data_IF_745256969265
#
_entry.id   IF_745256969265
#
_cell.length_a   1.000
_cell.length_b   1.000
_cell.length_c   1.000
_cell.angle_alpha   90.00
_cell.angle_beta   90.00
_cell.angle_gamma   90.00
#
_symmetry.space_group_name_H-M   'P 1'
#
loop_
_entity.id
_entity.type
_entity.pdbx_description
1 polymer ?
#
# COMPACT_ATOMS: atom_id res chain seq x y z
N UNK A 1 8.27 -14.02 19.04
CA UNK A 1 7.70 -13.83 17.25
C UNK A 1 6.50 -13.31 17.07
N UNK A 2 6.76 -11.91 16.45
CA UNK A 2 6.08 -10.94 15.54
C UNK A 2 5.14 -11.55 15.26
N UNK A 3 4.29 -11.06 14.47
CA UNK A 3 2.36 -11.77 13.81
C UNK A 3 3.21 -11.29 12.20
N UNK A 4 3.32 -10.41 12.08
CA UNK A 4 3.72 -9.90 10.63
C UNK A 4 5.00 -8.83 9.98
N UNK A 5 5.77 -9.01 9.04
CA UNK A 5 6.72 -8.28 8.33
C UNK A 5 6.34 -7.48 7.05
N UNK A 6 6.19 -6.64 6.89
CA UNK A 6 5.81 -5.37 5.70
C UNK A 6 7.30 -5.43 4.99
N UNK A 7 7.66 -5.85 3.71
CA UNK A 7 8.56 -5.39 2.77
C UNK A 7 7.63 -4.47 1.77
N UNK A 8 8.53 -3.25 1.76
CA UNK A 8 8.27 -2.06 1.14
C UNK A 8 9.09 -1.29 0.21
N UNK A 9 9.08 -0.88 -0.76
CA UNK A 9 10.08 -0.63 -1.73
C UNK A 9 10.26 1.05 -1.41
N UNK A 10 9.25 2.15 -0.85
CA UNK A 10 9.50 3.63 -0.80
C UNK A 10 9.08 3.82 0.66
N UNK A 11 9.22 5.26 1.02
CA UNK A 11 8.63 5.48 2.00
C UNK A 11 7.36 5.99 2.15
N UNK A 12 6.72 6.55 0.69
CA UNK A 12 5.26 6.84 0.47
C UNK A 12 4.57 5.56 1.12
N UNK A 13 4.96 4.08 1.22
CA UNK A 13 4.26 2.61 1.29
C UNK A 13 4.74 2.85 2.83
N UNK A 14 6.06 3.44 3.99
CA UNK A 14 6.11 3.22 5.02
C UNK A 14 4.85 4.27 5.58
N UNK A 15 4.86 5.52 4.95
CA UNK A 15 3.69 6.62 5.53
C UNK A 15 2.63 6.03 5.44
N UNK A 16 2.07 5.37 4.12
CA UNK A 16 0.47 4.49 4.61
C UNK A 16 0.41 3.12 5.34
N UNK A 17 1.49 2.41 5.44
CA UNK A 17 1.44 1.40 6.81
C UNK A 17 1.28 1.85 8.13
N UNK A 18 1.86 3.17 8.58
CA UNK A 18 1.98 3.59 9.44
C UNK A 18 0.63 4.27 9.66
N UNK A 19 -0.10 5.07 8.90
CA UNK A 19 -1.38 5.59 8.76
C UNK A 19 -2.61 4.48 8.80
N UNK A 20 -2.06 3.23 8.24
CA UNK A 20 -3.02 2.20 8.64
C UNK A 20 -3.44 1.42 10.02
N UNK A 21 -2.26 1.17 10.38
CA UNK A 21 -1.87 -0.16 11.71
C UNK A 21 -1.80 1.31 12.45
N UNK A 22 -1.14 2.06 12.85
CA UNK A 22 -0.92 3.16 13.84
C UNK A 22 -2.57 3.10 14.76
N UNK A 23 -3.75 3.02 14.41
CA UNK A 23 -4.99 2.98 14.57
C UNK A 23 -5.52 2.39 15.27
N UNK A 24 -5.97 3.04 16.56
CA UNK A 24 -7.12 2.33 17.55
C UNK A 24 -7.81 1.19 16.44
N UNK A 25 -7.60 0.05 17.10
CA UNK A 25 -8.87 -0.89 16.47
C UNK A 25 -8.70 -1.29 14.94
N UNK A 26 -7.99 -1.29 13.97
CA UNK A 26 -7.09 -1.50 12.71
C UNK A 26 -8.37 -2.80 12.12
N UNK A 27 -7.98 -3.42 13.04
CA UNK A 27 -8.90 -5.61 12.76
C UNK A 27 -9.88 -5.22 12.79
N UNK A 28 -10.70 -4.11 13.19
CA UNK A 28 -12.17 -4.07 13.01
C UNK A 28 -12.51 -3.35 11.63
N UNK A 29 -11.20 -2.83 10.89
CA UNK A 29 -11.64 -2.29 9.84
C UNK A 29 -11.45 -3.00 8.98
N UNK A 30 -10.55 -4.40 8.85
CA UNK A 30 -9.79 -5.52 8.41
C UNK A 30 -11.17 -6.40 8.47
N UNK A 31 -11.96 -6.29 9.81
CA UNK A 31 -12.51 -7.84 9.66
C UNK A 31 -12.07 -8.75 10.32
N UNK A 32 -10.74 -8.70 10.81
CA UNK A 32 -9.51 -9.91 11.47
C UNK A 32 -9.78 -8.99 13.04
N UNK A 33 -9.10 -10.83 13.62
CA UNK A 33 -8.39 -10.33 15.10
C UNK A 33 -8.10 -9.66 14.77
N UNK A 34 -7.38 -8.79 16.58
CA UNK A 34 -6.50 -7.94 16.52
C UNK A 34 -5.15 -8.84 16.31
N UNK A 35 -4.17 -8.21 16.04
CA UNK A 35 -2.58 -8.29 15.63
C UNK A 35 -1.27 -7.55 16.16
N UNK A 36 -0.35 -7.99 16.38
CA UNK A 36 0.68 -7.18 17.23
C UNK A 36 1.54 -6.33 16.05
N UNK A 37 1.46 -4.98 15.99
CA UNK A 37 2.26 -4.57 14.89
C UNK A 37 2.93 -3.72 15.33
N UNK A 38 4.11 -3.32 15.24
CA UNK A 38 5.38 -2.17 15.35
C UNK A 38 5.80 -1.71 13.87
N UNK A 39 5.04 -0.63 13.82
CA UNK A 39 6.35 0.26 12.32
C UNK A 39 7.51 0.23 12.01
N UNK A 40 8.25 0.53 13.68
CA UNK A 40 9.84 0.51 13.77
C UNK A 40 10.36 -1.16 13.56
N UNK A 41 9.58 -1.63 13.53
CA UNK A 41 10.33 -3.10 13.37
C UNK A 41 9.54 -4.48 12.65
N UNK A 42 8.50 -3.66 12.53
CA UNK A 42 8.10 -4.43 11.28
C UNK A 42 7.20 -4.23 9.60
N UNK A 43 8.53 -2.85 9.39
CA UNK A 43 8.73 -2.60 8.40
C UNK A 43 9.82 -2.52 8.08
N UNK A 44 10.32 -3.67 6.72
CA UNK A 44 11.47 -3.58 6.09
C UNK A 44 11.20 -2.70 5.20
N UNK A 45 12.11 -1.66 5.15
CA UNK A 45 12.55 -0.34 3.63
C UNK A 45 13.76 -1.32 3.23
N UNK A 46 13.23 -1.59 1.46
CA UNK A 46 14.22 -1.60 0.51
C UNK A 46 15.08 -0.50 0.32
N UNK A 47 16.30 -0.69 0.17
CA UNK A 47 17.28 0.81 -0.01
C UNK A 47 17.27 1.52 -1.34
N UNK A 48 16.80 0.58 -2.21
CA UNK A 48 16.83 0.85 -3.54
C UNK A 48 15.52 0.35 -4.72
N UNK A 49 14.40 0.89 -4.08
CA UNK A 49 12.85 1.38 -4.46
C UNK A 49 12.28 -0.21 -4.96
N UNK A 50 11.71 -0.20 -6.18
CA UNK A 50 10.59 -1.05 -6.38
C UNK A 50 11.63 -2.46 -6.96
N UNK A 51 12.59 -1.76 -7.81
CA UNK A 51 13.69 -2.88 -8.53
C UNK A 51 14.46 -3.76 -7.82
N UNK A 52 14.63 -3.35 -6.42
CA UNK A 52 15.47 -4.14 -5.62
C UNK A 52 14.35 -5.03 -4.93
N UNK A 53 13.29 -4.38 -4.80
CA UNK A 53 12.08 -5.81 -4.37
C UNK A 53 12.00 -6.55 -4.47
N UNK A 54 11.96 -6.34 -6.18
CA UNK A 54 11.86 -6.87 -7.30
C UNK A 54 12.87 -8.68 -7.32
N UNK A 55 13.82 -8.24 -7.35
CA UNK A 55 14.89 -8.46 -7.71
C UNK A 55 15.72 -9.35 -6.25
N UNK A 56 15.37 -9.21 -5.14
CA UNK A 56 15.99 -9.13 -3.92
C UNK A 56 14.90 -9.59 -2.73
N UNK A 57 13.74 -9.62 -3.07
CA UNK A 57 13.16 -9.77 -1.75
C UNK A 57 12.74 -10.91 -0.89
N UNK A 58 13.70 -11.93 -0.86
CA UNK A 58 14.21 -12.41 -0.41
C UNK A 58 15.27 -12.54 0.54
N UNK A 59 16.24 -11.73 -0.18
CA UNK A 59 17.55 -11.64 0.99
C UNK A 59 17.09 -9.77 2.17
N UNK A 60 16.18 -9.54 1.67
CA UNK A 60 15.67 -8.11 2.16
C UNK A 60 14.70 -8.79 3.66
N UNK A 61 14.31 -10.38 3.07
CA UNK A 61 13.09 -10.62 4.13
C UNK A 61 14.09 -11.65 5.21
N UNK A 62 15.46 -11.78 4.91
CA UNK A 62 15.94 -13.15 5.34
C UNK A 62 16.18 -12.59 7.06
N UNK A 63 16.30 -11.60 7.28
CA UNK A 63 16.35 -11.16 9.13
C UNK A 63 15.11 -11.27 10.04
N UNK A 64 13.92 -11.69 8.80
CA UNK A 64 13.13 -11.81 9.63
C UNK A 64 12.51 -12.96 9.57
N UNK A 65 12.59 -14.16 8.73
CA UNK A 65 12.07 -15.47 8.67
C UNK A 65 11.83 -16.71 9.80
N UNK A 66 12.82 -15.89 10.78
CA UNK A 66 12.66 -16.56 12.23
C UNK A 66 12.25 -15.79 13.77
N UNK A 67 12.02 -14.16 13.13
CA UNK A 67 11.12 -13.32 13.93
C UNK A 67 9.67 -13.35 13.86
N UNK A 68 9.14 -13.36 12.39
CA UNK A 68 8.24 -13.08 12.11
C UNK A 68 7.31 -14.15 11.40
N UNK A 69 5.69 -14.34 11.95
CA UNK A 69 5.28 -15.73 11.54
C UNK A 69 4.95 -14.96 10.01
N UNK A 70 4.41 -13.76 9.49
CA UNK A 70 4.15 -13.79 8.13
C UNK A 70 4.55 -12.64 7.45
N UNK A 71 5.10 -12.55 6.21
CA UNK A 71 5.67 -11.65 5.74
C UNK A 71 4.63 -10.96 4.14
N UNK A 72 4.41 -9.80 4.14
CA UNK A 72 3.68 -9.04 3.13
C UNK A 72 5.09 -8.42 2.51
N UNK A 73 5.02 -8.65 0.53
CA UNK A 73 5.52 -7.45 0.13
C UNK A 73 5.14 -6.25 -0.85
N UNK A 74 4.96 -5.20 -0.48
CA UNK A 74 4.14 -3.73 -1.30
C UNK A 74 5.24 -3.27 -2.25
N UNK A 75 4.95 -3.73 -3.63
CA UNK A 75 5.60 -2.76 -4.81
C UNK A 75 4.86 -2.30 -5.56
N UNK A 76 5.16 -1.09 -6.57
CA UNK A 76 4.76 -0.85 -7.56
C UNK A 76 4.96 -1.36 -8.63
N UNK A 77 3.43 -1.61 -9.71
CA UNK A 77 3.91 -2.42 -11.27
C UNK A 77 4.91 -1.29 -12.30
N UNK A 78 4.69 -0.01 -11.89
CA UNK A 78 5.28 1.16 -12.60
C UNK A 78 6.99 1.31 -12.58
N UNK A 79 8.08 0.90 -13.04
CA UNK A 79 9.30 0.86 -13.00
C UNK A 79 9.59 0.47 -14.31
N UNK A 80 11.40 0.97 -14.81
CA UNK A 80 11.68 1.07 -15.87
C UNK A 80 11.91 -0.61 -16.07
N UNK A 81 11.75 -1.60 -16.87
CA UNK A 81 11.65 -2.79 -16.91
C UNK A 81 11.01 -3.60 -16.01
N UNK A 82 9.31 -3.42 -15.87
CA UNK A 82 8.61 -3.90 -15.34
C UNK A 82 7.94 -4.82 -16.21
N UNK A 83 7.29 -5.52 -15.90
CA UNK A 83 6.89 -7.36 -16.62
C UNK A 83 5.75 -6.89 -17.08
N UNK A 84 4.82 -5.95 -15.86
CA UNK A 84 3.39 -6.05 -14.94
C UNK A 84 3.13 -6.48 -13.83
N UNK A 85 2.26 -6.47 -13.53
CA UNK A 85 2.12 -7.06 -12.01
C UNK A 85 2.14 -8.37 -11.93
N UNK A 86 1.22 -9.32 -13.01
CA UNK A 86 1.04 -10.72 -12.73
C UNK A 86 2.88 -11.49 -12.48
N UNK A 87 3.35 -10.68 -13.57
CA UNK A 87 4.75 -11.19 -13.60
C UNK A 87 5.26 -11.36 -12.17
N UNK A 88 5.28 -9.91 -11.87
CA UNK A 88 6.38 -9.31 -10.29
C UNK A 88 5.76 -10.02 -9.92
N UNK A 89 4.37 -10.39 -9.08
CA UNK A 89 3.70 -11.37 -8.49
C UNK A 89 4.23 -12.31 -8.39
N UNK A 90 3.90 -13.27 -9.13
CA UNK A 90 4.89 -14.69 -9.57
C UNK A 90 6.45 -14.75 -9.12
N UNK A 91 7.31 -13.91 -10.14
CA UNK A 91 8.83 -13.81 -9.87
C UNK A 91 8.73 -13.67 -8.36
N UNK A 92 7.72 -12.67 -7.62
CA UNK A 92 8.85 -12.70 -6.33
C UNK A 92 7.95 -13.58 -4.94
N UNK A 93 7.03 -13.85 -5.26
CA UNK A 93 6.29 -15.19 -5.11
C UNK A 93 7.15 -16.24 -4.88
N UNK A 94 7.78 -16.91 -6.26
CA UNK A 94 8.35 -17.91 -6.03
C UNK A 94 9.88 -17.74 -5.30
N UNK A 95 10.49 -16.51 -5.75
CA UNK A 95 11.55 -16.21 -4.67
C UNK A 95 11.07 -16.68 -2.95
N UNK A 96 10.69 -16.10 -2.12
CA UNK A 96 9.94 -16.35 -1.24
C UNK A 96 9.35 -17.88 -0.78
N UNK A 97 8.69 -18.76 -1.50
CA UNK A 97 8.40 -20.05 -1.31
C UNK A 97 9.17 -20.55 -0.35
N UNK A 98 10.96 -20.49 -0.45
CA UNK A 98 11.39 -21.72 0.13
C UNK A 98 11.35 -21.22 1.52
N UNK A 99 11.18 -20.61 1.72
CA UNK A 99 11.53 -20.05 3.57
C UNK A 99 10.10 -19.64 4.35
N UNK A 100 9.24 -18.90 3.58
CA UNK A 100 8.08 -18.44 3.81
C UNK A 100 7.08 -18.87 3.12
N UNK A 101 7.07 -20.42 2.77
CA UNK A 101 6.01 -21.43 1.87
C UNK A 101 4.42 -20.57 1.86
N UNK A 102 3.90 -20.75 2.37
CA UNK A 102 2.14 -20.13 1.98
C UNK A 102 2.28 -18.66 3.36
N UNK A 103 2.90 -18.69 4.16
CA UNK A 103 3.33 -17.77 5.12
C UNK A 103 3.63 -16.28 4.56
N UNK A 104 3.67 -15.72 3.19
CA UNK A 104 4.26 -14.70 2.49
C UNK A 104 2.91 -13.83 1.44
N UNK A 105 2.54 -12.78 1.48
CA UNK A 105 2.10 -12.70 -0.02
C UNK A 105 2.93 -10.98 -0.54
N UNK A 106 2.48 -11.40 -1.92
CA UNK A 106 3.15 -10.38 -2.92
C UNK A 106 1.64 -9.26 -3.18
N UNK A 107 1.72 -8.08 -2.30
CA UNK A 107 0.62 -7.11 -3.28
C UNK A 107 1.42 -6.51 -4.47
N UNK A 108 0.95 -5.54 -5.56
CA UNK A 108 1.61 -5.30 -6.54
C UNK A 108 0.31 -4.07 -6.67
N UNK A 109 0.60 -2.48 -6.36
CA UNK A 109 0.16 -1.76 -7.22
C UNK A 109 0.01 -2.03 -8.34
N UNK A 110 -0.97 -1.83 -9.24
CA UNK A 110 -1.25 -1.54 -10.49
C UNK A 110 -2.01 -0.53 -10.96
N UNK A 111 -1.37 0.57 -11.41
CA UNK A 111 -0.50 0.86 -11.60
C UNK A 111 1.24 1.18 -10.54
N UNK A 112 0.61 1.88 -9.96
CA UNK A 112 1.42 3.10 -8.62
C UNK A 112 0.30 2.60 -7.40
N UNK A 113 1.42 2.78 -5.74
CA UNK A 113 0.33 3.38 -4.80
C UNK A 113 -0.52 4.21 -4.90
N UNK A 114 -0.20 5.37 -5.59
CA UNK A 114 -1.09 6.40 -5.78
C UNK A 114 -2.63 5.43 -5.88
N UNK A 115 -2.79 4.58 -6.87
CA UNK A 115 -4.07 3.97 -6.44
C UNK A 115 -5.41 4.33 -5.48
N UNK A 116 -4.90 4.35 -4.07
CA UNK A 116 -5.74 4.48 -2.79
C UNK A 116 -5.91 5.35 -2.63
N UNK A 117 -4.65 6.44 -2.77
CA UNK A 117 -5.25 8.08 -2.52
C UNK A 117 -6.79 8.64 -3.11
N UNK A 118 -6.86 7.84 -4.15
CA UNK A 118 -7.86 8.34 -5.50
C UNK A 118 -9.62 7.78 -4.83
N UNK A 119 -9.83 8.38 -3.88
CA UNK A 119 -11.23 7.26 -3.36
C UNK A 119 -12.26 9.23 -3.54
N UNK A 120 -13.55 8.56 -3.71
CA UNK A 120 -14.43 9.88 -3.68
C UNK A 120 -14.85 10.06 -2.23
N UNK A 121 -13.74 10.51 -1.13
CA UNK A 121 -13.94 10.82 0.02
C UNK A 121 -13.49 12.28 0.17
N UNK A 122 -14.06 13.01 1.26
CA UNK A 122 -13.68 14.68 1.92
C UNK A 122 -12.56 14.25 2.16
N UNK A 123 -11.99 13.15 2.69
CA UNK A 123 -11.03 13.20 3.87
C UNK A 123 -9.49 13.64 2.45
N UNK A 124 -9.65 12.86 1.55
CA UNK A 124 -8.74 12.99 0.48
C UNK A 124 -8.35 14.55 0.52
N UNK A 125 -9.24 15.28 0.53
CA UNK A 125 -9.08 16.67 0.00
C UNK A 125 -8.36 17.49 1.01
N UNK A 126 -9.25 17.09 2.07
CA UNK A 126 -8.68 17.43 3.49
C UNK A 126 -7.01 16.96 3.79
N UNK A 127 -6.33 16.14 4.11
CA UNK A 127 -5.09 15.37 3.77
C UNK A 127 -4.28 15.80 2.98
N UNK A 128 -5.04 16.38 1.47
CA UNK A 128 -4.30 16.51 0.26
C UNK A 128 -3.77 18.41 0.79
N UNK A 129 -4.81 19.23 1.96
CA UNK A 129 -4.87 20.51 1.74
C UNK A 129 -5.24 20.85 0.42
N UNK A 130 -6.35 20.57 -0.04
CA UNK A 130 -6.93 20.90 -1.68
C UNK A 130 -8.06 20.23 -1.62
N UNK A 131 -9.04 21.07 -1.28
CA UNK A 131 -10.64 20.97 -1.18
C UNK A 131 -10.95 20.42 -2.64
N UNK A 132 -10.48 21.49 -3.79
CA UNK A 132 -11.32 21.35 -4.88
C UNK A 132 -10.86 20.10 -5.74
N UNK A 133 -9.38 19.07 -5.38
CA UNK A 133 -8.57 18.80 -6.06
C UNK A 133 -9.44 18.26 -7.28
N UNK A 134 -10.68 17.39 -7.16
CA UNK A 134 -11.41 16.73 -8.27
C UNK A 134 -11.91 17.89 -9.16
N UNK A 135 -12.01 19.12 -8.75
CA UNK A 135 -12.40 19.70 -10.06
C UNK A 135 -11.12 20.26 -10.88
N UNK A 136 -10.14 20.26 -9.90
CA UNK A 136 -8.93 20.73 -10.30
C UNK A 136 -7.94 19.74 -11.82
N UNK A 137 -8.40 18.60 -10.86
CA UNK A 137 -7.95 17.28 -11.53
C UNK A 137 -8.94 17.26 -12.99
N UNK A 138 -10.10 17.58 -12.91
CA UNK A 138 -10.78 17.39 -14.31
C UNK A 138 -10.60 18.37 -15.20
N UNK A 139 -10.38 19.62 -15.06
CA UNK A 139 -9.98 20.49 -15.48
C UNK A 139 -8.92 20.74 -16.49
N UNK A 140 -7.62 19.99 -15.61
CA UNK A 140 -6.53 19.89 -16.01
C UNK A 140 -6.37 18.44 -17.00
N UNK A 141 -7.84 17.90 -16.98
CA UNK A 141 -7.81 16.21 -17.36
C UNK A 141 -6.87 15.35 -17.21
N UNK A 142 -6.09 15.25 -16.11
CA UNK A 142 -5.44 14.16 -15.00
C UNK A 142 -6.72 13.21 -14.29
N UNK A 143 -7.87 13.95 -13.96
CA UNK A 143 -8.81 13.03 -13.53
C UNK A 143 -10.65 13.61 -14.57
N UNK A 144 -10.70 13.07 -15.77
CA UNK A 144 -11.76 13.44 -16.47
C UNK A 144 -12.58 12.92 -16.15
N UNK A 145 -13.91 13.55 -16.13
CA UNK A 145 -15.30 13.61 -15.68
C UNK A 145 -15.74 12.24 -15.77
N UNK A 146 -16.86 11.42 -15.01
CA UNK A 146 -17.05 10.16 -15.53
C UNK A 146 -16.27 8.82 -14.68
N UNK A 147 -14.64 9.53 -14.58
CA UNK A 147 -13.22 8.16 -14.39
C UNK A 147 -13.91 7.97 -13.03
N UNK A 148 -13.65 6.61 -12.34
CA UNK A 148 -13.79 6.68 -10.96
C UNK A 148 -12.82 6.87 -10.24
N UNK A 149 -11.56 6.46 -11.16
CA UNK A 149 -9.76 7.35 -10.72
C UNK A 149 -9.29 7.83 -11.29
N UNK A 150 -8.27 9.18 -11.40
CA UNK A 150 -7.09 8.88 -12.61
C UNK A 150 -6.75 7.91 -13.36
N UNK A 151 -6.14 7.92 -14.41
CA UNK A 151 -5.60 6.63 -15.48
C UNK A 151 -3.90 7.28 -15.03
N UNK A 152 -3.43 8.06 -14.52
CA UNK A 152 -2.01 8.16 -13.96
C UNK A 152 -2.28 8.77 -12.36
N UNK A 153 -2.29 8.02 -11.67
CA UNK A 153 -2.77 8.22 -10.20
C UNK A 153 -1.71 9.14 -9.43
N UNK A 154 0.07 8.45 -10.07
CA UNK A 154 0.73 9.48 -9.33
C UNK A 154 0.54 10.62 -10.52
N UNK A 155 0.92 10.59 -11.48
CA UNK A 155 0.70 12.26 -12.01
C UNK A 155 -0.18 13.07 -11.78
N UNK A 156 -1.83 12.59 -11.40
CA UNK A 156 -2.46 13.48 -10.61
C UNK A 156 -2.06 14.35 -9.33
N UNK A 157 -1.67 13.18 -8.49
CA UNK A 157 -0.67 13.67 -7.53
C UNK A 157 0.21 15.23 -7.53
N UNK A 158 1.09 14.76 -8.15
CA UNK A 158 2.05 15.57 -8.89
C UNK A 158 1.69 16.89 -9.26
N UNK A 159 0.69 16.80 -10.05
CA UNK A 159 0.30 17.84 -10.67
C UNK A 159 -0.67 18.84 -9.83
N UNK A 160 -1.22 18.34 -8.44
CA UNK A 160 -1.57 19.43 -7.64
C UNK A 160 -0.36 19.87 -6.62
N UNK A 161 0.47 19.17 -6.58
CA UNK A 161 1.71 19.38 -6.09
C UNK A 161 2.38 20.88 -6.05
N UNK A 162 2.86 20.70 -7.87
CA UNK A 162 3.67 21.81 -7.95
C UNK A 162 2.46 22.75 -8.53
N UNK A 163 0.99 22.98 -8.85
CA UNK A 163 0.43 24.19 -9.18
C UNK A 163 -0.56 24.49 -7.66
N UNK A 164 -1.06 23.54 -7.00
CA UNK A 164 -1.86 23.97 -5.76
C UNK A 164 -1.51 23.63 -4.32
N UNK A 165 -0.45 23.92 -4.82
CA UNK A 165 0.31 23.84 -2.99
C UNK A 165 -0.35 22.62 -2.39
N UNK A 166 -0.78 21.35 -2.55
CA UNK A 166 -0.87 20.11 -2.15
C UNK A 166 0.43 19.78 -1.07
N UNK A 167 0.18 18.99 -0.22
CA UNK A 167 1.02 18.55 0.47
C UNK A 167 1.98 17.90 -0.60
N UNK A 168 3.20 18.15 -0.23
CA UNK A 168 4.51 17.67 -0.94
C UNK A 168 5.43 16.59 -0.39
N UNK A 169 5.06 16.16 0.45
CA UNK A 169 5.32 15.03 1.19
C UNK A 169 4.60 13.60 1.57
N UNK A 170 5.89 12.63 1.85
CA UNK A 170 5.05 11.56 1.96
C UNK A 170 4.23 11.20 2.90
N UNK A 171 4.16 12.53 4.14
CA UNK A 171 2.98 12.59 4.70
C UNK A 171 1.47 12.15 4.82
N UNK A 172 1.06 12.91 3.27
CA UNK A 172 -0.16 12.84 2.74
C UNK A 172 -0.72 11.19 2.99
N UNK A 173 0.08 10.21 2.47
CA UNK A 173 -0.48 9.02 2.64
C UNK A 173 -0.42 8.57 3.92
N UNK A 174 0.41 9.00 4.84
CA UNK A 174 -0.08 8.52 6.86
C UNK A 174 -1.75 9.08 6.46
N UNK A 175 -2.08 10.23 6.95
CA UNK A 175 -3.04 11.18 6.67
C UNK A 175 -4.16 10.54 6.45
N UNK A 176 -4.00 10.17 4.91
CA UNK A 176 -5.01 9.48 4.05
C UNK A 176 -5.56 7.95 4.50
N UNK A 177 -4.44 6.95 4.55
CA UNK A 177 -4.71 5.72 5.36
C UNK A 177 -5.34 6.11 6.55
N UNK A 178 -4.70 6.71 7.96
CA UNK A 178 -5.56 7.04 9.09
C UNK A 178 -6.72 7.42 8.84
N UNK A 179 -7.47 8.79 8.02
CA UNK A 179 -8.66 8.80 7.93
C UNK A 179 -9.30 8.15 6.92
N UNK A 180 -9.11 7.21 5.95
CA UNK A 180 -9.97 6.74 5.16
C UNK A 180 -10.97 5.40 6.10
N UNK A 181 -12.16 5.52 5.38
CA UNK A 181 -12.30 4.30 5.52
C UNK A 181 -11.86 3.09 4.24
N UNK A 182 -11.50 2.04 4.78
CA UNK A 182 -11.33 1.38 3.60
C UNK A 182 -12.54 0.32 3.54
N UNK A 183 -13.46 0.50 3.34
CA UNK A 183 -14.43 -0.59 3.81
C UNK A 183 -15.44 -0.71 2.19
N UNK A 184 -14.81 0.34 1.60
CA UNK A 184 -15.20 0.86 0.11
C UNK A 184 -14.75 0.67 -0.51
N UNK A 185 -12.99 0.55 -0.62
CA UNK A 185 -12.16 0.10 -0.93
C UNK A 185 -11.94 -0.64 -2.07
N UNK A 186 -12.48 -0.32 -3.73
CA UNK A 186 -12.73 -1.52 -4.51
C UNK A 186 -11.22 -1.70 -5.29
N UNK A 187 -10.10 -1.41 -4.78
CA UNK A 187 -8.81 -1.34 -5.25
C UNK A 187 -8.62 -2.71 -5.17
N UNK A 188 -8.24 -3.58 -6.63
CA UNK A 188 -7.64 -4.98 -6.17
C UNK A 188 -6.56 -5.45 -4.85
N UNK A 189 -5.93 -4.44 -5.22
CA UNK A 189 -4.51 -4.68 -4.46
C UNK A 189 -5.14 -4.57 -2.90
N UNK A 190 -5.84 -4.02 -2.63
CA UNK A 190 -6.75 -3.34 -1.22
C UNK A 190 -7.15 -5.04 -0.93
N UNK A 191 -8.21 -4.99 -1.68
CA UNK A 191 -8.64 -6.60 -1.69
C UNK A 191 -7.74 -7.73 -1.30
N UNK A 192 -6.62 -7.93 -1.94
CA UNK A 192 -5.82 -8.97 -1.95
C UNK A 192 -5.24 -8.91 -0.68
N UNK A 193 -5.00 -7.31 0.00
CA UNK A 193 -3.99 -7.55 1.43
C UNK A 193 -5.16 -7.48 2.58
N UNK A 194 -6.64 -7.31 2.16
CA UNK A 194 -7.35 -7.22 3.41
C UNK A 194 -7.90 -8.74 3.52
N UNK A 195 -7.98 -9.72 2.09
CA UNK A 195 -8.46 -10.90 2.27
C UNK A 195 -7.46 -11.48 3.08
N UNK A 196 -5.81 -11.67 2.34
CA UNK A 196 -4.51 -12.00 3.37
C UNK A 196 -4.74 -11.83 4.89
N UNK A 197 -4.38 -11.05 5.34
CA UNK A 197 -4.81 -10.41 6.40
C UNK A 197 -6.05 -11.21 7.49
N UNK A 198 -7.15 -11.20 6.64
CA UNK A 198 -8.32 -12.09 7.37
C UNK A 198 -8.16 -13.41 7.36
N UNK A 199 -7.84 -13.89 5.96
CA UNK A 199 -7.38 -15.59 6.44
C UNK A 199 -6.05 -15.54 7.13
N UNK A 200 -5.04 -14.72 7.43
CA UNK A 200 -4.19 -15.41 8.29
C UNK A 200 -4.37 -14.62 10.14
N UNK A 201 -5.26 -13.94 9.88
CA UNK A 201 -5.98 -13.43 11.50
C UNK A 201 -7.36 -13.60 11.66
N UNK A 202 -8.04 -14.41 11.35
CA UNK A 202 -9.14 -14.92 11.74
C UNK A 202 -9.57 -14.98 12.65
N UNK A 203 -11.05 -14.12 12.62
CA UNK A 203 -11.44 -13.61 13.97
C UNK A 203 -12.02 -14.64 14.37
N UNK A 204 -11.89 -15.13 15.86
CA UNK A 204 -12.52 -16.09 16.79
C UNK A 204 -14.27 -16.06 16.26
N UNK A 205 -14.40 -17.33 15.76
CA UNK A 205 -15.88 -17.35 15.15
C UNK A 205 -16.85 -17.52 16.36
N UNK A 206 -17.39 -17.17 17.25
CA UNK A 206 -17.85 -17.00 18.27
C UNK A 206 -19.03 -17.63 17.70
#
# INVERSE_FOLDING_TARGET
MRDIVFLVADNAMVQLLRGFFDRDQFHRVLGCRSFDFDADQDIAHAPYKDSHVYGSARELLSPYEKSHQFAVVLVDAKWEGSRGADHMREHIGRSLRHEWKDRHKVIVFDPELEIWLWQDNPNVGKALGCKDFRKILAESGHWPVGMAKPAKPKAALEHLRRRHRADKGNAVFRRVAGAMSFKNCTDPSFAILRDTLRDWFEEDRK
#
